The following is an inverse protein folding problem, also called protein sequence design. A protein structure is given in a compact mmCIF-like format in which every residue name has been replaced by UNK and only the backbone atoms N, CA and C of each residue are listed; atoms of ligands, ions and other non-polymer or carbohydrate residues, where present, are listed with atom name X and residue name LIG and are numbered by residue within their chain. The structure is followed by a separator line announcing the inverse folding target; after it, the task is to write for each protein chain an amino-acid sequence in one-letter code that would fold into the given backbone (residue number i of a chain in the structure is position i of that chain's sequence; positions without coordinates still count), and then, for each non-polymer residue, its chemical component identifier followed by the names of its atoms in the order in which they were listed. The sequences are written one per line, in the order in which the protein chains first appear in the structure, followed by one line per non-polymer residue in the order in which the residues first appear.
data_IF_949793523429
#
_entry.id   IF_949793523429
#
_cell.length_a   1.000
_cell.length_b   1.000
_cell.length_c   1.000
_cell.angle_alpha   90.00
_cell.angle_beta   90.00
_cell.angle_gamma   90.00
#
_symmetry.space_group_name_H-M   'P 1'
#
loop_
_entity.id
_entity.type
_entity.pdbx_description
1 polymer ?
#
# COMPACT_ATOMS: atom_id res chain seq x y z
N UNK A 1 -57.73 53.00 -6.21
CA UNK A 1 -57.10 51.36 -7.09
C UNK A 1 -55.61 51.50 -6.61
N UNK A 2 -55.06 49.88 -6.23
CA UNK A 2 -53.92 49.17 -6.69
C UNK A 2 -52.28 50.11 -7.07
N UNK A 3 -51.22 49.91 -6.64
CA UNK A 3 -50.52 48.87 -5.87
C UNK A 3 -49.38 48.91 -5.67
N UNK A 4 -48.81 49.32 -4.36
CA UNK A 4 -47.19 49.06 -3.91
C UNK A 4 -46.32 48.27 -4.74
N UNK A 5 -45.18 48.62 -5.44
CA UNK A 5 -44.20 48.28 -5.91
C UNK A 5 -42.89 48.12 -4.89
N UNK A 6 -43.05 47.26 -4.13
CA UNK A 6 -41.86 47.07 -3.33
C UNK A 6 -41.12 45.84 -3.97
N UNK A 7 -39.55 46.75 -4.51
CA UNK A 7 -38.53 46.08 -5.18
C UNK A 7 -37.98 44.66 -4.13
N UNK A 8 -38.01 44.59 -3.44
CA UNK A 8 -37.31 43.37 -2.26
C UNK A 8 -36.54 43.01 -3.03
N UNK A 9 -35.13 43.21 -2.73
CA UNK A 9 -33.79 42.76 -2.82
C UNK A 9 -33.70 41.63 -2.76
N UNK A 10 -33.55 40.17 -2.52
CA UNK A 10 -33.30 38.44 -2.06
C UNK A 10 -32.03 39.05 -2.12
N UNK A 11 -31.54 39.03 -0.68
CA UNK A 11 -29.87 38.97 -0.63
C UNK A 11 -30.36 36.88 -0.17
N UNK A 12 -30.04 36.49 -0.64
CA UNK A 12 -29.27 34.98 -0.37
C UNK A 12 -28.51 34.81 0.65
N UNK A 13 -28.43 34.75 1.77
CA UNK A 13 -27.95 34.28 2.97
C UNK A 13 -27.68 32.97 2.90
N UNK A 14 -26.00 32.52 2.66
CA UNK A 14 -25.40 31.38 2.42
C UNK A 14 -25.60 31.25 3.86
N UNK A 15 -26.32 30.38 4.09
CA UNK A 15 -26.35 29.56 5.99
C UNK A 15 -25.06 28.54 5.52
N UNK A 16 -23.94 29.55 5.95
CA UNK A 16 -22.69 28.93 6.65
C UNK A 16 -23.00 27.86 8.32
N UNK A 17 -23.08 26.45 7.73
CA UNK A 17 -23.20 25.49 8.39
C UNK A 17 -21.72 25.65 9.76
N UNK A 18 -21.90 26.48 10.49
CA UNK A 18 -20.96 26.36 11.38
C UNK A 18 -21.15 25.05 12.57
N UNK A 19 -20.38 23.77 12.15
CA UNK A 19 -20.23 22.79 12.98
C UNK A 19 -19.60 23.09 14.09
N UNK A 20 -20.43 22.94 15.65
CA UNK A 20 -19.41 23.36 16.70
C UNK A 20 -18.60 23.04 16.87
N UNK A 21 -16.84 23.50 16.68
CA UNK A 21 -16.13 22.42 17.49
C UNK A 21 -15.64 22.56 18.81
N UNK A 22 -16.06 21.50 19.06
CA UNK A 22 -15.96 21.45 20.69
C UNK A 22 -15.54 19.53 20.76
N UNK A 23 -15.35 18.98 19.80
CA UNK A 23 -14.81 17.68 19.63
C UNK A 23 -13.77 17.02 18.80
N UNK A 24 -13.10 18.52 18.41
CA UNK A 24 -11.76 18.62 17.82
C UNK A 24 -10.08 18.16 18.69
N UNK A 25 -10.51 19.12 20.07
CA UNK A 25 -9.10 19.34 20.68
C UNK A 25 -9.06 17.64 21.26
N UNK A 26 -9.34 16.99 21.60
CA UNK A 26 -9.34 15.32 22.07
C UNK A 26 -9.15 14.38 20.74
N UNK A 27 -9.79 14.36 19.64
CA UNK A 27 -9.56 13.75 18.55
C UNK A 27 -7.90 13.90 18.27
N UNK A 28 -7.54 15.04 18.10
CA UNK A 28 -6.25 15.92 17.25
C UNK A 28 -5.19 15.46 18.58
N UNK A 29 -5.84 15.44 19.98
CA UNK A 29 -4.40 15.08 20.90
C UNK A 29 -4.33 13.39 20.91
N UNK A 30 -5.47 12.56 20.39
CA UNK A 30 -5.34 11.37 20.26
C UNK A 30 -4.87 10.96 18.59
N UNK A 31 -5.08 11.32 18.00
CA UNK A 31 -3.94 11.64 16.79
C UNK A 31 -2.56 12.49 16.86
N UNK A 32 -2.52 13.08 17.44
CA UNK A 32 -1.44 13.83 18.29
C UNK A 32 -0.46 12.64 19.08
N UNK A 33 -1.36 11.59 20.13
CA UNK A 33 -0.80 10.56 20.54
C UNK A 33 -0.36 9.29 19.82
N UNK A 34 -0.88 9.45 19.04
CA UNK A 34 -1.31 7.96 18.36
C UNK A 34 0.53 8.33 17.50
N UNK A 35 0.08 9.74 16.62
CA UNK A 35 1.48 9.79 16.06
C UNK A 35 2.58 9.73 16.91
N UNK A 36 3.03 10.41 17.92
CA UNK A 36 3.64 10.62 19.21
C UNK A 36 4.20 9.07 19.35
N UNK A 37 3.10 8.21 19.47
CA UNK A 37 3.35 6.86 19.93
C UNK A 37 4.22 5.57 18.22
N UNK A 38 3.26 6.22 17.37
CA UNK A 38 3.70 5.27 16.18
C UNK A 38 5.32 6.42 15.70
N UNK A 39 5.67 7.36 16.17
CA UNK A 39 7.18 7.87 16.12
C UNK A 39 8.18 6.71 17.28
N UNK A 40 7.18 7.11 18.47
CA UNK A 40 7.88 6.62 19.43
C UNK A 40 8.82 5.11 19.27
N UNK A 41 7.79 4.13 18.79
CA UNK A 41 7.72 3.28 18.26
C UNK A 41 8.21 2.72 17.23
N UNK A 42 8.55 3.86 15.99
CA UNK A 42 9.34 4.39 14.65
C UNK A 42 10.34 4.25 15.40
N UNK A 43 10.90 5.12 16.23
CA UNK A 43 12.11 5.43 16.93
C UNK A 43 12.49 4.53 17.71
N UNK A 44 12.10 3.54 18.16
CA UNK A 44 12.51 2.13 18.84
C UNK A 44 12.83 1.36 18.19
N UNK A 45 11.97 1.46 16.70
CA UNK A 45 12.30 0.19 15.88
C UNK A 45 13.78 0.37 15.36
N UNK A 46 13.74 2.00 14.99
CA UNK A 46 14.75 2.41 14.30
C UNK A 46 15.62 2.40 15.10
N UNK A 47 15.78 2.73 16.15
CA UNK A 47 17.28 2.43 17.21
C UNK A 47 17.31 0.75 17.88
N UNK A 48 16.75 0.00 17.65
CA UNK A 48 16.74 -1.73 17.74
C UNK A 48 17.17 -1.82 16.38
N UNK A 49 16.58 -1.66 15.16
CA UNK A 49 17.15 -1.81 13.39
C UNK A 49 18.45 -1.02 13.36
N UNK A 50 18.67 -0.06 13.74
CA UNK A 50 20.21 0.76 13.96
C UNK A 50 20.70 -0.34 15.23
N UNK A 51 20.80 -0.76 15.64
CA UNK A 51 21.91 -1.55 16.82
C UNK A 51 21.79 -2.60 16.10
N UNK A 52 20.28 -3.74 15.57
CA UNK A 52 20.56 -4.47 14.63
C UNK A 52 21.01 -4.59 13.58
N UNK A 53 20.98 -3.82 12.63
CA UNK A 53 21.36 -3.46 11.73
C UNK A 53 23.29 -2.71 11.96
N UNK A 54 23.27 -2.14 12.83
CA UNK A 54 24.73 -2.16 13.11
C UNK A 54 25.84 -3.31 13.58
N UNK A 55 25.16 -3.84 14.10
CA UNK A 55 25.49 -5.74 14.48
C UNK A 55 25.84 -6.50 12.69
N UNK A 56 24.72 -6.82 12.34
CA UNK A 56 24.80 -7.12 10.90
C UNK A 56 25.92 -6.55 10.29
N UNK A 57 25.97 -5.15 10.04
CA UNK A 57 27.21 -4.28 8.81
C UNK A 57 28.22 -4.78 9.53
N UNK A 58 28.45 -5.22 11.12
CA UNK A 58 29.83 -4.90 11.76
C UNK A 58 29.99 -6.39 11.46
N UNK A 59 29.08 -7.77 11.76
CA UNK A 59 29.15 -9.16 11.00
C UNK A 59 29.53 -8.88 9.58
N UNK A 60 28.68 -8.61 8.56
CA UNK A 60 29.14 -8.61 7.19
C UNK A 60 30.47 -7.94 6.95
N UNK A 61 30.75 -7.08 7.53
CA UNK A 61 32.14 -6.24 7.70
C UNK A 61 33.64 -7.26 7.80
N UNK A 62 33.02 -7.65 9.37
CA UNK A 62 34.10 -8.82 9.62
C UNK A 62 34.29 -10.12 8.67
N UNK A 63 33.10 -10.38 8.42
CA UNK A 63 33.12 -11.96 7.55
C UNK A 63 33.20 -11.40 5.82
N UNK A 64 33.35 -10.23 5.60
CA UNK A 64 34.27 -9.68 4.14
C UNK A 64 35.88 -9.48 4.00
N UNK A 65 35.98 -8.62 5.41
CA UNK A 65 37.36 -8.62 5.22
C UNK A 65 37.88 -7.26 4.66
N UNK A 66 38.82 -7.10 4.27
CA UNK A 66 39.39 -5.89 3.00
C UNK A 66 38.52 -5.88 1.95
N UNK A 67 37.80 -6.58 1.54
CA UNK A 67 36.73 -6.36 0.41
C UNK A 67 35.57 -5.41 0.85
N UNK A 68 35.07 -5.90 1.84
CA UNK A 68 33.84 -5.23 3.02
C UNK A 68 34.43 -3.89 3.25
N UNK A 69 35.58 -3.69 3.25
CA UNK A 69 36.12 -2.37 3.71
C UNK A 69 36.11 -1.34 2.20
N UNK A 70 36.83 -2.22 1.06
CA UNK A 70 36.59 -1.23 -0.15
C UNK A 70 35.34 -0.70 -0.88
N UNK A 71 34.20 -1.54 -0.64
CA UNK A 71 32.56 -1.76 -1.15
C UNK A 71 32.03 -0.96 0.04
N UNK A 72 32.36 -0.64 1.42
CA UNK A 72 31.78 0.07 2.45
C UNK A 72 31.96 1.84 1.95
N UNK A 73 33.54 1.70 1.54
CA UNK A 73 33.65 2.95 1.24
C UNK A 73 33.07 3.66 -0.34
N UNK A 74 33.63 2.97 -1.33
CA UNK A 74 33.04 3.20 -2.11
C UNK A 74 31.30 3.19 -2.23
N UNK A 75 30.45 2.52 -1.40
CA UNK A 75 29.08 2.47 -1.07
C UNK A 75 28.80 4.23 0.24
N UNK A 76 30.13 4.36 0.99
CA UNK A 76 30.55 5.20 1.78
C UNK A 76 30.06 6.81 0.83
N UNK A 77 30.34 6.95 -0.25
CA UNK A 77 30.40 8.24 -1.16
C UNK A 77 29.03 8.24 -2.05
N UNK A 78 28.19 6.73 -2.58
CA UNK A 78 27.16 6.52 -3.63
C UNK A 78 26.20 6.14 -2.41
N UNK A 79 26.41 6.15 -1.19
CA UNK A 79 24.73 5.85 -0.50
C UNK A 79 23.87 7.01 -0.59
N UNK A 80 24.56 8.49 -0.91
CA UNK A 80 23.37 9.77 -1.01
C UNK A 80 22.04 9.74 -2.27
N UNK A 81 23.33 8.74 -4.06
CA UNK A 81 22.11 9.12 -5.04
C UNK A 81 21.53 7.71 -4.70
N UNK A 82 21.83 6.84 -4.27
CA UNK A 82 21.12 5.37 -3.97
C UNK A 82 19.83 5.65 -3.43
N UNK A 83 19.95 6.11 -1.91
CA UNK A 83 18.94 6.54 -1.19
C UNK A 83 17.84 7.62 -1.71
N UNK A 84 18.56 8.51 -2.97
CA UNK A 84 17.18 9.64 -3.49
C UNK A 84 16.72 8.49 -4.43
N UNK A 85 17.32 7.94 -5.41
CA UNK A 85 16.76 7.18 -6.22
C UNK A 85 16.03 6.24 -5.68
N UNK A 86 16.24 5.51 -4.97
CA UNK A 86 15.19 4.12 -4.15
C UNK A 86 14.01 5.00 -3.93
N UNK A 87 14.29 6.02 -3.02
CA UNK A 87 12.99 7.46 -2.56
C UNK A 87 12.03 7.73 -3.66
N UNK A 88 12.32 7.79 -4.65
CA UNK A 88 11.31 8.28 -5.84
C UNK A 88 11.20 7.26 -6.45
N UNK A 89 11.79 5.97 -6.94
CA UNK A 89 11.02 5.09 -7.28
C UNK A 89 9.98 4.36 -6.15
N UNK A 90 10.34 4.40 -4.65
CA UNK A 90 9.37 4.11 -4.08
C UNK A 90 7.88 4.89 -4.36
N UNK A 91 8.32 6.52 -4.44
CA UNK A 91 6.72 7.32 -4.59
C UNK A 91 6.06 7.19 -5.88
N UNK A 92 7.32 6.49 -6.85
CA UNK A 92 6.25 6.06 -8.08
C UNK A 92 5.97 4.72 -8.01
N UNK A 93 6.23 3.57 -7.19
CA UNK A 93 5.52 2.68 -6.98
C UNK A 93 4.17 2.65 -6.38
N UNK A 94 4.25 3.62 -5.25
CA UNK A 94 3.03 4.00 -4.47
C UNK A 94 1.84 4.63 -5.61
N UNK A 95 2.65 5.62 -6.48
CA UNK A 95 1.58 6.12 -7.16
C UNK A 95 0.93 4.88 -7.97
N UNK A 96 1.64 4.05 -9.13
CA UNK A 96 1.34 3.09 -9.62
C UNK A 96 0.36 2.14 -8.47
N UNK A 97 0.69 1.82 -7.35
CA UNK A 97 -0.18 1.32 -6.61
C UNK A 97 -1.76 1.45 -6.34
N UNK A 98 -1.58 2.70 -6.25
CA UNK A 98 -3.20 3.66 -6.00
C UNK A 98 -3.90 3.41 -7.22
N UNK A 99 -3.15 4.12 -8.78
CA UNK A 99 -3.96 4.05 -9.76
C UNK A 99 -4.48 2.82 -10.32
N UNK A 100 -3.96 1.60 -10.85
CA UNK A 100 -3.99 0.22 -10.72
C UNK A 100 -4.71 -0.17 -9.69
N UNK A 101 -5.18 0.36 -8.78
CA UNK A 101 -6.34 -0.26 -7.45
C UNK A 101 -5.53 -1.56 -7.07
N UNK A 102 -3.91 -1.92 -6.91
CA UNK A 102 -3.67 -2.80 -6.20
C UNK A 102 -3.88 -2.89 -4.40
N UNK A 103 -4.75 -2.08 -4.68
CA UNK A 103 -4.84 -2.39 -3.11
C UNK A 103 -6.24 -2.93 -3.13
N UNK A 104 -6.27 -3.93 -1.76
CA UNK A 104 -7.45 -4.71 -1.66
C UNK A 104 -8.94 -3.81 -1.64
N UNK A 105 -10.09 -4.25 -2.55
CA UNK A 105 -11.48 -3.70 -2.04
C UNK A 105 -11.50 -3.44 -0.84
N UNK A 106 -12.26 -2.59 0.01
CA UNK A 106 -12.70 -1.98 1.32
C UNK A 106 -14.07 -2.27 1.42
N UNK A 107 -14.69 -2.78 0.42
CA UNK A 107 -16.29 -2.60 0.23
C UNK A 107 -16.45 -4.31 0.06
N UNK A 108 -17.64 -4.99 1.15
CA UNK A 108 -17.83 -6.26 0.89
C UNK A 108 -19.00 -6.46 -0.22
N UNK A 109 -19.60 -5.65 -0.78
CA UNK A 109 -20.11 -5.73 -1.90
C UNK A 109 -19.44 -5.78 -3.00
N UNK A 110 -17.93 -5.52 -3.05
CA UNK A 110 -17.52 -5.34 -4.20
C UNK A 110 -16.94 -6.86 -4.58
N UNK A 111 -16.65 -7.60 -3.59
CA UNK A 111 -16.34 -8.78 -3.17
C UNK A 111 -17.06 -9.88 -3.79
N UNK A 112 -18.20 -9.59 -2.98
CA UNK A 112 -19.51 -10.13 -3.10
C UNK A 112 -20.18 -10.16 -4.88
N UNK A 113 -20.00 -8.74 -5.60
CA UNK A 113 -20.11 -8.79 -7.06
C UNK A 113 -18.90 -9.63 -7.80
N UNK A 114 -17.97 -9.11 -7.62
CA UNK A 114 -16.70 -9.79 -8.39
C UNK A 114 -16.80 -11.54 -8.03
N UNK A 115 -16.96 -11.79 -6.79
CA UNK A 115 -17.29 -13.68 -6.76
C UNK A 115 -18.70 -14.34 -7.63
N UNK A 116 -20.02 -13.38 -7.41
CA UNK A 116 -20.80 -13.58 -7.99
C UNK A 116 -21.01 -13.72 -9.73
N UNK A 117 -19.88 -12.68 -10.11
CA UNK A 117 -19.76 -12.30 -11.70
C UNK A 117 -18.58 -13.48 -11.97
N UNK A 118 -18.11 -14.31 -11.08
CA UNK A 118 -16.89 -15.24 -11.58
C UNK A 118 -17.66 -16.28 -11.88
N UNK A 119 -17.64 -16.79 -10.90
CA UNK A 119 -18.74 -17.42 -10.76
C UNK A 119 -20.10 -18.33 -11.73
N UNK A 120 -20.95 -17.23 -12.27
CA UNK A 120 -21.83 -16.95 -12.93
C UNK A 120 -21.13 -17.41 -14.76
N UNK A 121 -20.07 -16.74 -14.83
CA UNK A 121 -19.26 -17.24 -15.87
C UNK A 121 -18.17 -18.34 -15.90
N UNK A 122 -17.48 -18.36 -15.10
CA UNK A 122 -16.85 -20.27 -14.88
C UNK A 122 -17.82 -21.43 -15.21
N UNK A 123 -19.17 -21.17 -14.15
CA UNK A 123 -20.12 -22.48 -14.55
C UNK A 123 -20.96 -22.63 -15.72
N UNK A 124 -21.15 -21.13 -16.81
CA UNK A 124 -21.05 -21.42 -18.02
C UNK A 124 -20.54 -22.08 -19.18
N UNK A 125 -21.06 -22.85 -19.31
CA UNK A 125 -20.10 -23.64 -20.93
C UNK A 125 -19.97 -23.04 -21.94
N UNK A 126 -21.04 -22.08 -22.26
CA UNK A 126 -20.83 -20.71 -23.87
C UNK A 126 -19.28 -20.03 -23.38
N UNK A 127 -19.01 -19.71 -22.48
CA UNK A 127 -18.10 -18.79 -21.56
C UNK A 127 -16.62 -19.14 -22.18
N UNK A 128 -16.65 -20.88 -21.52
CA UNK A 128 -15.63 -21.57 -22.15
C UNK A 128 -15.53 -21.62 -23.20
N UNK A 129 -16.37 -21.83 -23.70
CA UNK A 129 -16.52 -22.30 -25.85
C UNK A 129 -15.75 -20.94 -26.06
N UNK A 130 -16.53 -19.74 -25.87
CA UNK A 130 -15.84 -18.64 -26.67
C UNK A 130 -14.08 -18.38 -26.17
N UNK A 131 -13.88 -18.32 -24.99
CA UNK A 131 -12.84 -18.44 -24.38
C UNK A 131 -11.58 -19.39 -25.61
N UNK A 132 -12.27 -20.71 -25.85
CA UNK A 132 -10.97 -21.46 -26.74
C UNK A 132 -11.52 -20.91 -28.35
N UNK A 133 -12.31 -20.68 -28.73
CA UNK A 133 -12.58 -19.89 -29.94
C UNK A 133 -11.76 -18.72 -30.64
N UNK A 134 -11.49 -17.98 -29.44
CA UNK A 134 -10.88 -16.24 -29.24
C UNK A 134 -10.24 -16.59 -29.06
N UNK A 135 -8.65 -17.60 -28.55
CA UNK A 135 -7.45 -17.69 -28.05
C UNK A 135 -7.44 -16.89 -27.01
N UNK A 136 -8.79 -16.53 -25.94
CA UNK A 136 -8.48 -15.76 -24.45
C UNK A 136 -8.33 -16.84 -23.51
N UNK A 137 -8.31 -18.16 -23.57
CA UNK A 137 -7.49 -19.02 -22.66
C UNK A 137 -5.95 -18.94 -22.41
N UNK A 138 -5.58 -18.18 -23.14
CA UNK A 138 -3.63 -17.85 -22.65
C UNK A 138 -3.88 -16.78 -21.86
N UNK A 139 -4.88 -15.45 -21.79
CA UNK A 139 -4.68 -14.81 -20.69
C UNK A 139 -5.28 -15.31 -19.06
N UNK A 140 -6.28 -16.39 -19.11
CA UNK A 140 -6.54 -16.85 -18.33
C UNK A 140 -5.49 -17.74 -17.66
N UNK A 141 -4.84 -18.00 -18.18
CA UNK A 141 -3.52 -19.02 -17.98
C UNK A 141 -2.99 -18.37 -17.24
N UNK A 142 -2.43 -16.94 -18.20
CA UNK A 142 -1.54 -15.95 -17.00
C UNK A 142 -1.80 -15.50 -16.11
N UNK A 143 -3.09 -15.56 -15.61
CA UNK A 143 -3.97 -14.59 -14.85
C UNK A 143 -3.86 -16.21 -13.49
N UNK A 144 -4.11 -17.09 -14.25
CA UNK A 144 -3.68 -18.50 -13.01
C UNK A 144 -2.53 -18.84 -12.58
N UNK A 145 -1.33 -18.69 -13.59
CA UNK A 145 0.39 -18.89 -13.02
C UNK A 145 0.57 -17.36 -12.12
N UNK A 146 -0.13 -16.18 -12.21
CA UNK A 146 -0.34 -15.34 -11.45
C UNK A 146 -0.54 -15.08 -10.27
N UNK A 147 -1.50 -15.83 -10.13
CA UNK A 147 -2.55 -16.12 -8.93
C UNK A 147 -1.75 -16.91 -7.76
N UNK A 148 -0.96 -18.32 -8.70
CA UNK A 148 -0.50 -18.97 -8.02
C UNK A 148 0.92 -18.44 -7.38
N UNK A 149 1.87 -17.50 -8.20
CA UNK A 149 2.79 -16.85 -7.29
C UNK A 149 2.13 -16.22 -6.23
N UNK A 150 1.65 -15.02 -6.68
CA UNK A 150 0.44 -14.05 -5.23
C UNK A 150 0.25 -15.34 -3.80
N UNK A 151 -0.37 -16.74 -4.52
CA UNK A 151 -0.53 -17.52 -3.33
C UNK A 151 0.96 -17.95 -2.79
N UNK A 152 2.18 -18.49 -3.67
CA UNK A 152 3.08 -18.66 -2.44
C UNK A 152 4.36 -17.60 -1.94
N UNK A 153 3.58 -16.03 -2.38
CA UNK A 153 4.24 -15.03 -1.34
C UNK A 153 3.60 -15.27 -0.27
N UNK A 154 1.83 -15.90 -0.55
CA UNK A 154 1.33 -15.79 0.82
C UNK A 154 1.88 -16.83 1.44
N UNK A 155 2.14 -17.33 1.28
CA UNK A 155 2.42 -18.73 1.94
C UNK A 155 4.46 -18.45 2.71
N UNK A 156 4.85 -17.89 2.15
CA UNK A 156 6.13 -17.44 1.89
C UNK A 156 6.29 -16.54 3.35
N UNK A 157 5.42 -15.32 3.12
CA UNK A 157 4.62 -14.55 4.49
C UNK A 157 4.37 -14.90 5.94
N UNK A 158 3.40 -16.30 5.64
CA UNK A 158 2.96 -17.45 6.46
C UNK A 158 3.68 -17.93 7.24
N UNK A 159 4.86 -18.57 6.35
CA UNK A 159 5.64 -19.02 7.19
C UNK A 159 6.84 -18.57 7.54
N UNK A 160 6.60 -17.04 7.15
CA UNK A 160 8.21 -15.99 7.55
C UNK A 160 9.59 -16.60 7.24
N UNK A 161 9.86 -17.53 5.86
CA UNK A 161 10.52 -18.30 5.48
C UNK A 161 10.94 -17.97 4.01
N UNK A 162 11.82 -17.49 3.29
CA UNK A 162 12.12 -17.46 1.96
C UNK A 162 12.54 -18.94 1.32
N UNK A 163 12.89 -20.04 1.85
CA UNK A 163 13.41 -21.06 1.09
C UNK A 163 13.16 -22.46 2.99
N UNK A 164 12.01 -23.42 2.24
CA UNK A 164 12.16 -24.44 3.14
C UNK A 164 11.01 -24.06 4.55
N UNK A 165 10.90 -24.71 5.16
CA UNK A 165 10.32 -24.73 6.29
C UNK A 165 12.05 -24.53 7.27
N UNK A 166 11.87 -24.16 8.70
CA UNK A 166 12.97 -24.04 9.03
C UNK A 166 12.37 -25.14 10.67
N UNK A 167 13.70 -25.87 10.21
CA UNK A 167 13.38 -27.23 11.13
C UNK A 167 14.59 -27.33 11.86
N UNK A 168 14.74 -25.79 12.77
CA UNK A 168 15.67 -26.14 14.07
C UNK A 168 14.75 -25.45 14.75
#
# INVERSE_FOLDING_TARGET
MNALRVTARRHLASSTRRFASTSTETAQQKAQGAAQDAQAKAKDFLATANVTGKKAIEAGKKALGPLGERVGNLLGAYKQPLFYNTAVAREFLKQVYLAERLQPPTSLSAIQSAYSTLWSRASSPTYWRTIFSNGEWVKVGVYGIEAYGVFKIGEIVGRRSLVGYDLH
#
